data_IF_716761794785
#
_entry.id   IF_716761794785
#
_cell.length_a   1.000
_cell.length_b   1.000
_cell.length_c   1.000
_cell.angle_alpha   90.00
_cell.angle_beta   90.00
_cell.angle_gamma   90.00
#
_symmetry.space_group_name_H-M   'P 1'
#
loop_
_entity.id
_entity.type
_entity.pdbx_description
1 polymer ?
#
# COMPACT_ATOMS: atom_id res chain seq x y z
N UNK A 1 34.40 5.00 22.79
CA UNK A 1 34.74 3.75 22.75
C UNK A 1 33.07 3.89 23.37
N UNK A 2 32.77 2.75 22.16
CA UNK A 2 31.39 2.43 23.15
C UNK A 2 30.80 1.87 23.81
N UNK A 3 30.20 1.98 25.02
CA UNK A 3 29.75 1.09 26.16
C UNK A 3 29.49 -0.30 25.73
N UNK A 4 30.28 -0.89 26.77
CA UNK A 4 29.65 -2.65 26.26
C UNK A 4 28.82 -3.29 26.31
N UNK A 5 27.69 -2.15 27.57
CA UNK A 5 26.87 -3.01 27.74
C UNK A 5 25.90 -1.83 26.96
N UNK A 6 25.81 -1.20 26.14
CA UNK A 6 25.57 -0.67 24.61
C UNK A 6 25.56 -1.55 23.14
N UNK A 7 26.96 -1.78 23.49
CA UNK A 7 27.63 -2.74 22.16
C UNK A 7 26.36 -3.91 22.06
N UNK A 8 26.47 -4.87 23.49
CA UNK A 8 25.63 -5.58 23.75
C UNK A 8 24.24 -5.90 23.12
N UNK A 9 23.95 -4.93 23.58
CA UNK A 9 22.83 -4.67 23.13
C UNK A 9 22.43 -4.29 21.95
N UNK A 10 23.00 -3.56 21.62
CA UNK A 10 23.02 -3.39 19.96
C UNK A 10 23.00 -5.23 19.18
N UNK A 11 24.13 -5.69 19.54
CA UNK A 11 24.62 -6.60 18.78
C UNK A 11 22.87 -7.88 19.21
N UNK A 12 22.26 -8.06 19.84
CA UNK A 12 21.25 -8.97 20.27
C UNK A 12 20.42 -8.28 19.61
N UNK A 13 20.29 -6.86 19.14
CA UNK A 13 19.07 -6.70 18.94
C UNK A 13 19.29 -6.44 16.90
N UNK A 14 20.29 -6.94 16.26
CA UNK A 14 21.04 -7.22 15.53
C UNK A 14 21.32 -5.70 14.62
N UNK A 15 21.32 -4.85 15.44
CA UNK A 15 21.74 -3.38 14.71
C UNK A 15 22.73 -2.88 14.42
N UNK A 16 23.91 -3.56 15.37
CA UNK A 16 25.02 -4.40 15.25
C UNK A 16 25.51 -5.61 15.07
N UNK A 17 26.51 -5.66 14.08
CA UNK A 17 27.53 -7.54 13.68
C UNK A 17 28.89 -7.85 13.93
N UNK A 18 28.69 -8.61 13.72
CA UNK A 18 30.87 -8.52 14.40
C UNK A 18 30.93 -8.69 12.57
N UNK A 19 30.79 -8.86 11.43
CA UNK A 19 31.22 -9.16 10.04
C UNK A 19 30.07 -8.72 9.12
N UNK A 20 30.46 -8.21 7.98
CA UNK A 20 29.82 -7.82 7.04
C UNK A 20 28.90 -9.02 6.08
N UNK A 21 29.44 -10.22 6.45
CA UNK A 21 29.63 -11.72 6.31
C UNK A 21 28.44 -12.35 6.30
N UNK A 22 28.35 -11.89 7.82
CA UNK A 22 27.54 -12.63 8.54
C UNK A 22 26.11 -11.85 8.35
N UNK A 23 25.72 -10.52 8.22
CA UNK A 23 24.98 -9.83 7.66
C UNK A 23 24.04 -10.63 6.51
N UNK A 24 25.00 -10.15 5.34
CA UNK A 24 24.39 -10.70 4.18
C UNK A 24 24.09 -12.38 3.85
N UNK A 25 24.71 -12.92 4.93
CA UNK A 25 24.17 -14.67 5.02
C UNK A 25 22.93 -14.56 5.85
N UNK A 26 22.42 -14.09 6.55
CA UNK A 26 21.38 -13.70 7.12
C UNK A 26 20.47 -13.38 6.75
N UNK A 27 20.26 -12.09 5.96
CA UNK A 27 19.77 -11.63 5.13
C UNK A 27 19.61 -12.44 4.04
N UNK A 28 20.30 -13.19 3.17
CA UNK A 28 19.84 -14.05 2.20
C UNK A 28 19.10 -14.76 2.20
N UNK A 29 19.73 -16.07 3.93
CA UNK A 29 17.98 -16.71 4.17
C UNK A 29 17.12 -16.00 5.10
N UNK A 30 16.99 -15.14 5.07
CA UNK A 30 15.36 -14.61 5.52
C UNK A 30 15.11 -14.39 4.48
N UNK A 31 15.12 -14.07 3.26
CA UNK A 31 15.22 -13.90 1.79
C UNK A 31 15.00 -14.92 1.00
N UNK A 32 15.81 -15.76 1.38
CA UNK A 32 14.93 -17.14 0.60
C UNK A 32 14.32 -17.85 1.73
N UNK A 33 14.16 -17.95 2.66
CA UNK A 33 12.65 -18.39 3.42
C UNK A 33 11.50 -17.30 3.11
N UNK A 34 11.83 -16.36 2.77
CA UNK A 34 10.40 -15.51 2.28
C UNK A 34 10.02 -15.88 1.14
N UNK A 35 10.71 -16.25 0.22
CA UNK A 35 10.43 -16.32 -1.63
C UNK A 35 9.68 -17.91 -1.35
N UNK A 36 10.32 -19.07 -0.50
CA UNK A 36 9.98 -20.42 -0.42
C UNK A 36 8.62 -20.30 0.49
N UNK A 37 8.14 -19.21 0.92
CA UNK A 37 6.78 -19.57 1.49
C UNK A 37 5.45 -19.34 0.29
N UNK A 38 5.55 -20.44 0.19
CA UNK A 38 3.92 -20.46 -0.85
C UNK A 38 2.91 -20.48 -0.62
N UNK A 39 2.85 -20.22 0.54
CA UNK A 39 1.34 -20.47 1.73
C UNK A 39 0.55 -19.04 1.66
N UNK A 40 1.43 -18.07 1.36
CA UNK A 40 1.08 -16.88 1.41
C UNK A 40 1.79 -15.69 0.50
N UNK A 41 0.69 -15.06 -0.29
CA UNK A 41 0.81 -13.96 -1.15
C UNK A 41 0.72 -12.87 -1.25
N UNK A 42 1.76 -11.62 -1.49
CA UNK A 42 1.37 -10.43 -0.99
C UNK A 42 0.99 -10.05 -2.74
N UNK A 43 -0.08 -8.82 -3.29
CA UNK A 43 -0.63 -8.83 -4.45
C UNK A 43 -0.15 -6.91 -4.33
N UNK A 44 0.29 -5.67 -4.69
CA UNK A 44 0.51 -4.65 -4.74
C UNK A 44 -0.62 -4.32 -6.07
N UNK A 45 -1.90 -3.72 -5.68
CA UNK A 45 -2.48 -3.66 -6.61
C UNK A 45 -2.65 -1.84 -6.86
N UNK A 46 -2.64 -1.93 -8.61
CA UNK A 46 -3.14 -0.28 -8.59
C UNK A 46 -4.27 -0.14 -9.65
N UNK A 47 -5.48 -0.20 -9.52
CA UNK A 47 -6.62 0.02 -9.79
C UNK A 47 -6.89 1.12 -10.57
N UNK A 48 -6.36 2.31 -10.51
CA UNK A 48 -6.12 3.26 -11.31
C UNK A 48 -4.23 3.62 -11.44
N UNK A 49 -4.12 4.30 -12.37
CA UNK A 49 -2.63 5.28 -12.87
C UNK A 49 -3.29 6.87 -12.88
N UNK A 50 -3.95 7.06 -13.01
CA UNK A 50 -4.41 8.50 -12.99
C UNK A 50 -4.30 8.99 -10.94
N UNK A 51 -4.17 10.22 -11.20
CA UNK A 51 -4.14 10.89 -9.33
C UNK A 51 -4.39 12.30 -9.64
N UNK A 52 -4.92 13.04 -8.99
CA UNK A 52 -5.65 14.27 -9.18
C UNK A 52 -4.36 15.03 -8.73
N UNK A 53 -3.46 15.18 -8.20
CA UNK A 53 -2.02 15.47 -7.91
C UNK A 53 -0.65 15.77 -8.22
N UNK A 54 -0.03 16.63 -8.67
CA UNK A 54 1.11 17.24 -8.88
C UNK A 54 2.19 16.71 -8.21
N UNK A 55 2.82 16.25 -7.87
CA UNK A 55 3.74 15.95 -6.44
C UNK A 55 5.06 16.17 -7.42
N UNK A 56 5.84 16.99 -6.75
CA UNK A 56 7.09 17.37 -7.84
C UNK A 56 7.71 15.82 -7.49
N UNK A 57 8.32 15.25 -6.48
CA UNK A 57 8.83 13.87 -5.91
C UNK A 57 8.35 12.68 -6.72
N UNK A 58 7.04 12.73 -6.98
CA UNK A 58 6.58 11.83 -7.69
C UNK A 58 6.83 11.12 -8.99
N UNK A 59 7.51 9.68 -8.25
CA UNK A 59 8.26 8.79 -9.56
C UNK A 59 7.41 8.42 -10.92
N UNK A 60 5.81 8.04 -10.38
CA UNK A 60 4.97 8.26 -11.76
C UNK A 60 4.48 9.68 -12.52
N UNK A 61 5.75 10.02 -13.09
CA UNK A 61 5.85 11.27 -14.35
C UNK A 61 4.44 11.55 -15.34
N UNK A 62 3.64 10.48 -15.74
CA UNK A 62 2.85 10.16 -16.16
C UNK A 62 1.83 9.68 -15.80
N UNK A 63 0.80 10.92 -15.33
CA UNK A 63 -0.19 10.54 -14.74
C UNK A 63 -1.74 10.19 -15.71
N UNK A 64 -1.34 8.26 -16.40
CA UNK A 64 -2.22 7.76 -17.94
C UNK A 64 -3.74 7.97 -16.42
N UNK A 65 -5.09 8.29 -17.53
CA UNK A 65 -6.12 8.06 -17.27
C UNK A 65 -6.83 6.31 -17.72
N UNK A 66 -5.93 5.89 -16.99
CA UNK A 66 -6.00 4.05 -17.17
C UNK A 66 -6.57 3.16 -15.96
N UNK A 67 -7.63 2.49 -15.46
CA UNK A 67 -8.06 2.17 -15.09
C UNK A 67 -8.24 0.51 -15.01
N UNK A 68 -8.19 -0.13 -13.91
CA UNK A 68 -8.33 -1.96 -13.75
C UNK A 68 -9.34 -2.40 -14.38
N UNK A 69 -9.01 -2.89 -15.86
CA UNK A 69 -10.92 -3.73 -16.71
C UNK A 69 -11.12 -4.60 -15.60
N UNK A 70 -12.26 -5.12 -16.30
CA UNK A 70 -12.78 -6.26 -15.80
C UNK A 70 -11.61 -7.74 -15.85
N UNK A 71 -11.31 -7.89 -17.56
CA UNK A 71 -9.94 -8.21 -17.95
C UNK A 71 -8.45 -8.86 -17.09
N UNK A 72 -8.07 -7.65 -16.64
CA UNK A 72 -7.24 -7.76 -15.94
C UNK A 72 -7.92 -8.14 -14.36
N UNK A 73 -8.86 -7.82 -13.58
CA UNK A 73 -9.36 -8.17 -12.30
C UNK A 73 -8.78 -9.72 -12.51
N UNK A 74 -9.71 -10.27 -14.02
CA UNK A 74 -9.84 -11.70 -13.91
C UNK A 74 -8.67 -12.93 -14.15
N UNK A 75 -7.90 -12.24 -15.02
CA UNK A 75 -6.47 -12.48 -14.80
C UNK A 75 -5.67 -12.55 -13.32
N UNK A 76 -6.07 -11.39 -12.68
CA UNK A 76 -5.48 -11.32 -11.27
C UNK A 76 -5.97 -12.81 -10.44
N UNK A 77 -7.20 -12.75 -10.31
CA UNK A 77 -8.30 -13.73 -10.07
C UNK A 77 -7.84 -14.89 -10.24
N UNK A 78 -7.46 -15.73 -11.60
CA UNK A 78 -7.26 -16.80 -12.42
C UNK A 78 -5.51 -17.29 -11.52
N UNK A 79 -4.72 -15.87 -11.45
CA UNK A 79 -3.41 -16.36 -11.27
C UNK A 79 -3.51 -16.82 -9.60
N UNK A 80 -3.91 -16.11 -8.78
CA UNK A 80 -4.00 -16.86 -7.94
C UNK A 80 -4.59 -17.83 -7.37
N UNK A 81 -5.91 -18.13 -8.12
CA UNK A 81 -6.60 -19.44 -8.16
C UNK A 81 -5.65 -20.75 -8.55
N UNK A 82 -4.76 -20.65 -9.54
CA UNK A 82 -3.46 -21.68 -9.85
C UNK A 82 -2.39 -21.85 -9.12
N UNK A 83 -2.56 -21.02 -7.78
CA UNK A 83 -1.92 -21.62 -6.55
C UNK A 83 -2.43 -22.34 -5.84
N UNK A 84 -2.14 -23.75 -5.75
CA UNK A 84 -2.59 -24.57 -4.89
C UNK A 84 -2.51 -24.70 -3.44
N UNK A 85 -1.16 -23.87 -3.27
CA UNK A 85 -0.89 -24.12 -1.62
C UNK A 85 -1.00 -22.53 -0.88
N UNK A 86 -1.71 -21.87 -1.84
CA UNK A 86 -1.84 -20.72 -1.15
C UNK A 86 -2.94 -20.09 0.03
N UNK A 87 -2.27 -19.74 1.33
CA UNK A 87 -3.36 -20.10 2.37
C UNK A 87 -3.82 -18.20 2.46
N UNK A 88 -3.03 -17.14 2.62
CA UNK A 88 -3.21 -16.16 2.79
C UNK A 88 -2.98 -15.21 1.81
N UNK A 89 -4.23 -13.98 1.91
CA UNK A 89 -3.17 -13.15 0.64
C UNK A 89 -3.37 -11.75 1.22
N UNK A 90 -2.31 -10.81 1.72
CA UNK A 90 -2.45 -9.74 1.67
C UNK A 90 -2.76 -8.61 0.37
N UNK A 91 -3.48 -7.44 0.69
CA UNK A 91 -3.24 -7.06 -1.10
C UNK A 91 -3.00 -5.37 -0.28
N UNK A 92 -2.29 -4.51 -0.86
CA UNK A 92 -1.81 -3.34 -0.70
C UNK A 92 -2.01 -2.31 -2.09
N UNK A 93 -3.71 -1.95 -2.37
CA UNK A 93 -3.85 -1.14 -2.79
C UNK A 93 -3.31 0.49 -2.82
N UNK A 94 -2.63 0.79 -4.17
CA UNK A 94 -1.76 1.92 -4.26
C UNK A 94 -1.95 2.67 -6.10
N UNK A 95 -0.99 2.95 -6.94
CA UNK A 95 -1.01 3.55 -7.45
C UNK A 95 -1.07 5.13 -8.23
N UNK A 96 -1.87 5.74 -9.09
CA UNK A 96 -1.58 7.38 -9.09
C UNK A 96 -2.45 7.70 -7.84
N UNK A 97 -3.76 7.43 -7.62
CA UNK A 97 -4.74 7.38 -6.20
C UNK A 97 -5.71 6.87 -6.36
N UNK A 98 -5.69 5.64 -5.72
CA UNK A 98 -6.18 4.93 -5.72
C UNK A 98 -7.78 4.89 -4.89
N UNK A 99 -8.03 5.76 -4.44
CA UNK A 99 -9.63 6.22 -3.72
C UNK A 99 -10.34 6.95 -5.16
N UNK A 100 -9.39 6.92 -6.25
CA UNK A 100 -10.21 8.29 -7.49
C UNK A 100 -11.32 6.45 -8.14
N UNK A 101 -10.42 5.65 -8.19
CA UNK A 101 -11.11 3.88 -8.61
C UNK A 101 -11.56 2.92 -7.62
N UNK A 102 -12.25 3.96 -6.31
CA UNK A 102 -13.10 3.33 -5.52
C UNK A 102 -14.27 1.72 -6.36
N UNK A 103 -15.10 2.35 -7.09
CA UNK A 103 -15.75 1.33 -8.19
C UNK A 103 -14.73 0.26 -8.54
N UNK A 104 -13.66 -0.22 -9.01
CA UNK A 104 -13.01 -0.68 -9.49
C UNK A 104 -12.39 -1.59 -8.05
N UNK A 105 -11.68 -0.73 -7.63
CA UNK A 105 -11.71 -1.83 -5.94
C UNK A 105 -13.12 -2.55 -5.18
N UNK A 106 -14.11 -1.90 -5.59
CA UNK A 106 -15.17 -2.84 -4.79
C UNK A 106 -15.78 -4.17 -6.20
N UNK A 107 -15.95 -3.75 -7.54
CA UNK A 107 -15.59 -4.59 -8.32
C UNK A 107 -14.59 -5.81 -8.40
N UNK A 108 -13.55 -5.85 -8.24
CA UNK A 108 -12.60 -6.64 -7.85
C UNK A 108 -12.84 -7.51 -6.88
N UNK A 109 -12.62 -6.94 -5.56
CA UNK A 109 -13.16 -7.80 -4.24
C UNK A 109 -14.72 -8.64 -4.16
N UNK A 110 -15.27 -8.26 -5.36
CA UNK A 110 -16.49 -8.74 -5.47
C UNK A 110 -16.70 -9.92 -6.30
N UNK A 111 -15.53 -9.77 -7.43
CA UNK A 111 -15.02 -10.94 -8.41
C UNK A 111 -14.33 -12.17 -7.39
N UNK A 112 -13.61 -11.31 -6.76
CA UNK A 112 -12.18 -11.87 -6.34
C UNK A 112 -12.76 -13.06 -4.75
N UNK A 113 -13.60 -12.34 -4.02
CA UNK A 113 -14.36 -12.82 -2.80
C UNK A 113 -15.06 -13.83 -3.28
N UNK A 114 -16.39 -13.97 -4.52
CA UNK A 114 -17.02 -15.11 -4.83
C UNK A 114 -15.79 -16.39 -5.63
N UNK A 115 -14.51 -16.67 -5.44
CA UNK A 115 -14.16 -17.71 -5.82
C UNK A 115 -13.05 -17.52 -4.79
N UNK A 116 -12.41 -17.09 -3.58
CA UNK A 116 -11.88 -16.92 -2.77
C UNK A 116 -11.98 -16.89 -1.04
N UNK A 117 -12.53 -17.94 -0.61
CA UNK A 117 -13.13 -17.87 0.72
C UNK A 117 -12.62 -17.76 1.90
N UNK A 118 -11.32 -17.67 1.92
CA UNK A 118 -9.87 -17.50 3.13
C UNK A 118 -10.09 -16.27 3.26
N UNK A 119 -9.62 -15.33 4.23
CA UNK A 119 -9.74 -14.10 4.68
C UNK A 119 -8.78 -13.31 3.88
N UNK A 120 -9.07 -12.08 3.18
CA UNK A 120 -8.49 -11.09 2.90
C UNK A 120 -7.84 -9.93 3.56
N UNK A 121 -6.50 -9.61 3.63
CA UNK A 121 -6.08 -8.50 4.54
C UNK A 121 -5.57 -7.53 3.59
N UNK A 122 -6.31 -6.45 3.89
CA UNK A 122 -6.15 -5.35 2.70
C UNK A 122 -5.40 -4.04 3.96
N UNK A 123 -4.28 -3.31 2.67
CA UNK A 123 -3.68 -2.31 3.28
C UNK A 123 -4.23 -0.90 2.19
N UNK A 124 -4.22 0.18 2.21
CA UNK A 124 -4.63 1.02 1.19
C UNK A 124 -3.01 2.39 1.14
N UNK A 125 -2.48 2.73 0.35
CA UNK A 125 -1.60 3.87 0.18
C UNK A 125 -2.62 4.99 -0.67
N UNK A 126 -2.57 6.06 -0.09
CA UNK A 126 -3.79 7.30 -0.57
C UNK A 126 -2.96 8.38 -0.13
N UNK A 127 -3.64 9.38 -0.81
CA UNK A 127 -2.61 10.88 -0.61
C UNK A 127 -4.12 11.63 0.43
N UNK A 128 -5.40 10.60 1.06
CA UNK A 128 -6.23 10.96 1.66
C UNK A 128 -7.29 11.78 1.21
N UNK A 129 -7.25 12.75 0.31
CA UNK A 129 -7.60 13.54 -0.86
C UNK A 129 -9.39 13.33 -0.64
N UNK A 130 -9.39 11.98 -1.34
CA UNK A 130 -10.47 11.11 -1.81
C UNK A 130 -11.13 10.98 -0.87
N UNK A 131 -11.10 10.59 0.26
CA UNK A 131 -11.75 10.16 1.50
C UNK A 131 -13.00 10.42 1.73
N UNK A 132 -13.97 10.05 1.88
CA UNK A 132 -15.43 10.49 2.16
C UNK A 132 -16.38 9.25 2.36
N UNK A 133 -17.32 9.13 2.44
CA UNK A 133 -18.36 8.53 3.33
C UNK A 133 -18.64 6.85 2.55
N UNK A 134 -18.71 7.40 0.75
CA UNK A 134 -18.52 6.38 0.23
C UNK A 134 -16.96 5.30 0.01
N UNK A 135 -16.06 6.06 -0.36
CA UNK A 135 -14.42 5.38 -0.13
C UNK A 135 -15.05 4.88 1.59
N UNK A 136 -14.81 4.92 2.49
CA UNK A 136 -15.17 4.45 3.81
C UNK A 136 -15.54 3.14 3.70
N UNK A 137 -17.22 3.45 2.87
CA UNK A 137 -17.97 2.09 3.22
C UNK A 137 -17.10 0.92 2.60
N UNK A 138 -16.65 1.08 1.10
CA UNK A 138 -16.05 0.27 -0.02
C UNK A 138 -14.85 0.07 0.93
N UNK A 139 -13.36 0.82 1.52
CA UNK A 139 -12.88 0.22 2.78
C UNK A 139 -13.08 -0.83 3.06
N UNK A 140 -14.21 -0.42 4.17
CA UNK A 140 -14.72 -1.30 5.18
C UNK A 140 -15.21 -2.99 4.59
N UNK A 141 -15.94 -2.46 3.85
CA UNK A 141 -16.52 -3.77 2.84
C UNK A 141 -15.22 -4.87 2.27
N UNK A 142 -14.16 -4.15 1.58
CA UNK A 142 -13.29 -4.78 1.04
C UNK A 142 -12.26 -5.18 2.67
N UNK A 143 -12.54 -5.11 3.43
CA UNK A 143 -11.58 -5.78 4.54
C UNK A 143 -10.00 -4.48 4.59
N UNK A 144 -10.05 -3.55 4.25
CA UNK A 144 -9.21 -2.51 4.65
C UNK A 144 -8.36 -2.31 6.20
N UNK A 145 -7.73 -2.19 6.62
CA UNK A 145 -7.77 -2.42 8.22
C UNK A 145 -6.30 -1.15 8.48
N UNK A 146 -5.45 -1.10 7.67
CA UNK A 146 -4.86 0.22 7.50
C UNK A 146 -4.56 1.37 6.25
N UNK A 147 -4.83 2.32 6.56
CA UNK A 147 -4.50 3.27 5.31
C UNK A 147 -3.39 4.35 5.98
N UNK A 148 -2.20 4.18 4.60
CA UNK A 148 -1.20 4.94 4.58
C UNK A 148 -1.59 6.07 3.86
N UNK A 149 -1.59 7.75 4.94
CA UNK A 149 -1.39 8.45 4.67
C UNK A 149 -0.47 9.35 4.56
N UNK A 150 0.40 10.16 3.72
CA UNK A 150 1.39 10.71 3.57
C UNK A 150 1.15 12.16 3.42
N UNK A 151 1.82 13.04 4.90
CA UNK A 151 1.83 14.25 4.88
C UNK A 151 3.13 14.74 4.91
N UNK A 152 3.28 15.87 4.18
CA UNK A 152 4.92 16.32 3.48
C UNK A 152 5.25 17.62 4.56
N UNK A 153 4.75 17.75 5.33
CA UNK A 153 4.87 18.77 6.68
C UNK A 153 3.79 19.73 7.30
N UNK A 154 3.66 20.62 7.41
CA UNK A 154 3.18 21.79 7.71
C UNK A 154 1.78 22.17 6.89
N UNK A 155 0.73 23.00 6.71
CA UNK A 155 0.24 23.32 5.57
C UNK A 155 0.84 23.62 4.37
N UNK A 156 1.36 24.35 4.56
CA UNK A 156 1.94 25.45 3.80
C UNK A 156 3.14 24.64 2.96
N UNK A 157 4.20 24.01 3.55
CA UNK A 157 5.02 23.03 2.95
C UNK A 157 3.98 21.92 2.00
N UNK A 158 2.86 21.32 2.97
CA UNK A 158 2.29 19.86 1.98
C UNK A 158 1.62 20.33 0.93
N UNK A 159 1.10 22.11 0.74
CA UNK A 159 0.30 22.72 -0.27
C UNK A 159 1.60 22.75 -1.22
N UNK A 160 2.46 23.21 -1.11
CA UNK A 160 3.72 23.66 -2.32
C UNK A 160 3.91 22.00 -2.70
N UNK A 161 4.49 21.00 -2.05
CA UNK A 161 4.80 19.64 -2.29
C UNK A 161 3.73 19.03 -2.76
N UNK A 162 2.31 18.54 -2.70
CA UNK A 162 1.05 18.25 -2.93
C UNK A 162 0.24 19.03 -3.28
N UNK A 163 0.17 19.24 -4.71
CA UNK A 163 -0.63 20.28 -4.79
C UNK A 163 -1.61 20.04 -5.80
N UNK A 164 -2.93 20.34 -6.45
CA UNK A 164 -3.94 20.09 -7.48
C UNK A 164 -3.70 21.42 -8.71
N UNK A 165 -3.66 21.32 -9.91
CA UNK A 165 -3.43 21.87 -10.78
C UNK A 165 -4.11 22.96 -10.54
N UNK A 166 -5.46 23.29 -9.90
CA UNK A 166 -5.91 24.19 -9.65
C UNK A 166 -5.50 25.43 -8.36
N UNK A 167 -4.42 24.96 -7.88
CA UNK A 167 -3.63 25.67 -7.00
C UNK A 167 -4.74 25.76 -5.60
N UNK A 168 -5.70 24.58 -5.84
CA UNK A 168 -7.00 25.03 -4.19
C UNK A 168 -5.84 23.82 -2.68
N UNK A 169 -5.68 24.77 -1.70
CA UNK A 169 -5.70 24.55 -0.28
C UNK A 169 -6.10 22.93 -0.25
N UNK A 170 -5.36 21.87 -0.02
CA UNK A 170 -5.92 20.47 0.04
C UNK A 170 -5.44 19.82 1.25
N UNK A 171 -4.58 20.72 2.35
CA UNK A 171 -4.33 20.12 3.24
C UNK A 171 -5.51 19.72 4.38
N UNK A 172 -6.18 21.24 4.76
CA UNK A 172 -7.14 21.19 5.07
C UNK A 172 -8.29 19.72 4.89
N UNK A 173 -8.54 19.52 3.85
CA UNK A 173 -9.54 19.17 3.70
C UNK A 173 -9.26 17.90 3.89
N UNK A 174 -7.14 16.90 3.49
CA UNK A 174 -7.20 16.01 4.18
C UNK A 174 -6.78 15.84 5.58
N UNK A 175 -7.08 16.29 5.86
CA UNK A 175 -6.95 16.53 7.40
C UNK A 175 -8.04 15.74 7.87
N UNK A 176 -9.27 16.84 7.81
CA UNK A 176 -11.06 16.38 7.75
C UNK A 176 -11.25 15.17 7.22
N UNK A 177 -10.83 15.18 6.01
CA UNK A 177 -11.09 13.60 5.81
C UNK A 177 -10.45 12.05 6.52
N UNK A 178 -9.33 12.27 7.11
CA UNK A 178 -8.78 11.29 8.10
C UNK A 178 -9.93 10.93 9.46
N UNK A 179 -10.40 12.12 9.81
CA UNK A 179 -11.23 12.22 10.47
C UNK A 179 -12.50 11.33 10.22
N UNK A 180 -12.70 10.78 9.22
CA UNK A 180 -13.92 10.23 8.90
C UNK A 180 -13.22 8.34 8.67
N UNK A 181 -12.29 7.82 9.15
CA UNK A 181 -11.52 6.85 9.02
C UNK A 181 -11.23 6.30 11.08
N UNK A 182 -11.73 7.38 11.56
CA UNK A 182 -12.06 6.94 13.13
C UNK A 182 -13.81 6.54 13.56
#
# INVERSE_FOLDING_TARGET
KVDKELWDVLCENNILTDSDEDDYLKYKAIIMRQRSQRASMHLTLAPTMDCCFRCHYCFEKYKEKKYMTPEVMDRITKYVMSCPDLKNIKITWCGGEPLMAVPQIEEFYDKFSAVWEKPINSNIITTGYHINEEAVRVMKKVGITSAQITLDGMKETHNTVKHLPSGEDVFERVISNIELLN
#
